data_IF_349770257885
#
_entry.id   IF_349770257885
#
_cell.length_a   1.000
_cell.length_b   1.000
_cell.length_c   1.000
_cell.angle_alpha   90.00
_cell.angle_beta   90.00
_cell.angle_gamma   90.00
#
_symmetry.space_group_name_H-M   'P 1'
#
loop_
_entity.id
_entity.type
_entity.pdbx_description
1 polymer ?
#
# COMPACT_ATOMS: atom_id res chain seq x y z
N UNK A 1 -5.80 -2.37 -0.82
CA UNK A 1 -4.55 -2.80 -0.04
C UNK A 1 -3.77 -1.39 0.61
N UNK A 2 -4.13 -0.36 0.57
CA UNK A 2 -3.11 0.94 0.94
C UNK A 2 -3.98 1.01 2.16
N UNK A 3 -2.87 1.71 3.25
CA UNK A 3 -4.25 2.46 4.50
C UNK A 3 -3.61 3.67 4.95
N UNK A 4 -5.12 4.11 5.77
CA UNK A 4 -4.74 5.53 6.27
C UNK A 4 -4.74 5.35 7.55
N UNK A 5 -4.23 6.15 8.84
CA UNK A 5 -3.93 6.19 9.29
C UNK A 5 -3.80 7.47 10.37
N UNK A 6 -4.78 7.78 11.40
CA UNK A 6 -5.12 9.03 12.29
C UNK A 6 -5.21 8.82 13.57
N UNK A 7 -3.85 9.80 14.58
CA UNK A 7 -4.17 9.08 15.50
C UNK A 7 -3.87 10.31 16.76
N UNK A 8 -4.22 10.65 17.80
CA UNK A 8 -3.74 12.16 18.50
C UNK A 8 -4.46 13.75 18.00
N UNK A 9 -5.33 13.81 17.19
CA UNK A 9 -5.44 14.69 16.01
C UNK A 9 -4.76 14.35 14.88
N UNK A 10 -3.48 13.86 14.43
CA UNK A 10 -2.87 14.26 13.39
C UNK A 10 -2.94 13.21 12.46
N UNK A 11 -2.48 12.94 10.95
CA UNK A 11 -2.35 11.69 10.12
C UNK A 11 -1.22 11.55 10.46
N UNK A 12 -0.75 9.95 10.24
CA UNK A 12 0.23 9.03 10.36
C UNK A 12 0.61 8.53 8.78
N UNK A 13 -0.50 8.35 8.08
CA UNK A 13 -0.23 7.63 6.65
C UNK A 13 -1.36 8.42 6.33
N UNK A 14 -1.20 8.85 5.15
CA UNK A 14 -2.37 9.75 4.74
C UNK A 14 -2.47 9.41 2.98
N UNK A 15 -3.62 9.08 2.65
CA UNK A 15 -3.53 8.89 1.17
C UNK A 15 -3.54 10.43 0.32
N UNK A 16 -2.65 10.29 -0.63
CA UNK A 16 -2.20 11.32 -1.51
C UNK A 16 -3.68 11.95 -2.17
N UNK A 17 -4.92 11.26 -1.75
CA UNK A 17 -5.91 12.05 -2.99
C UNK A 17 -5.66 11.66 -4.08
N UNK A 18 -6.31 12.44 -5.19
CA UNK A 18 -6.77 12.09 -6.22
C UNK A 18 -6.14 13.24 -7.20
N UNK A 19 -5.41 13.00 -8.45
CA UNK A 19 -5.13 13.66 -9.46
C UNK A 19 -6.12 13.81 -10.56
N UNK A 20 -7.48 13.34 -10.72
CA UNK A 20 -8.61 13.56 -11.56
C UNK A 20 -8.36 14.69 -12.61
N UNK A 21 -8.50 15.66 -11.80
CA UNK A 21 -8.62 17.14 -12.46
C UNK A 21 -7.61 17.95 -13.25
N UNK A 22 -6.39 16.86 -12.71
CA UNK A 22 -4.89 17.72 -13.72
C UNK A 22 -5.32 17.25 -15.62
N UNK A 23 -4.55 18.19 -16.01
CA UNK A 23 -4.57 17.89 -17.52
C UNK A 23 -2.89 16.74 -17.79
N UNK A 24 -1.85 17.00 -16.95
CA UNK A 24 -0.80 16.12 -16.70
C UNK A 24 -0.89 14.69 -16.60
N UNK A 25 -0.72 13.92 -17.81
CA UNK A 25 -1.40 12.89 -17.36
C UNK A 25 0.23 11.79 -16.56
N UNK A 26 1.47 12.14 -16.65
CA UNK A 26 2.58 12.01 -15.98
C UNK A 26 2.00 12.15 -13.76
N UNK A 27 1.61 13.34 -13.39
CA UNK A 27 1.03 13.78 -12.55
C UNK A 27 -0.68 12.72 -12.14
N UNK A 28 -1.39 12.33 -12.89
CA UNK A 28 -2.44 11.83 -13.10
C UNK A 28 -2.32 10.23 -12.89
N UNK A 29 -1.12 9.63 -13.51
CA UNK A 29 -1.00 8.60 -13.07
C UNK A 29 0.08 7.87 -12.05
N UNK A 30 0.85 9.10 -12.04
CA UNK A 30 1.60 8.99 -10.27
C UNK A 30 0.34 8.88 -9.08
N UNK A 31 -0.62 9.83 -9.01
CA UNK A 31 -2.06 8.87 -7.99
C UNK A 31 -2.54 8.14 -8.24
N UNK A 32 -2.64 6.83 -9.63
CA UNK A 32 -2.83 5.80 -9.44
C UNK A 32 -1.91 4.46 -9.12
N UNK A 33 -0.82 5.22 -9.08
CA UNK A 33 0.09 4.41 -9.09
C UNK A 33 0.38 3.37 -7.76
N UNK A 34 0.83 2.24 -7.63
CA UNK A 34 0.89 1.86 -6.10
C UNK A 34 2.01 2.05 -5.33
N UNK A 35 3.10 2.90 -5.85
CA UNK A 35 3.98 3.60 -4.82
C UNK A 35 3.64 5.42 -4.48
N UNK A 36 3.06 5.74 -4.93
CA UNK A 36 2.17 6.63 -4.79
C UNK A 36 1.06 6.87 -3.21
N UNK A 37 0.35 5.58 -3.04
CA UNK A 37 -0.11 5.06 -1.72
C UNK A 37 0.50 4.15 -0.97
N UNK A 38 -0.04 3.91 0.51
CA UNK A 38 0.55 3.27 1.62
C UNK A 38 0.18 1.89 1.66
N UNK A 39 0.50 1.27 0.03
CA UNK A 39 0.50 -0.15 0.13
C UNK A 39 1.95 -0.93 -0.22
N UNK A 40 1.73 -2.20 -0.19
CA UNK A 40 2.54 -3.18 -0.36
C UNK A 40 3.53 -2.46 -1.44
N UNK A 41 5.41 -2.76 -0.70
CA UNK A 41 5.88 -2.30 -1.99
C UNK A 41 7.07 -4.10 -2.56
N UNK A 42 5.98 -3.94 -3.77
CA UNK A 42 6.74 -4.66 -4.63
C UNK A 42 7.13 -4.36 -5.69
N UNK A 43 8.10 -5.45 -6.53
CA UNK A 43 9.17 -5.16 -7.57
C UNK A 43 8.35 -5.59 -8.59
N UNK A 44 7.20 -4.97 -8.99
CA UNK A 44 5.99 -5.14 -10.09
C UNK A 44 6.27 -4.00 -11.15
N UNK A 45 6.87 -4.70 -12.26
CA UNK A 45 6.87 -3.20 -13.47
C UNK A 45 5.26 -3.44 -13.81
N UNK A 46 4.51 -2.15 -13.25
CA UNK A 46 3.11 -1.73 -14.33
C UNK A 46 3.12 -0.79 -15.27
N UNK A 47 2.63 -1.77 -16.77
CA UNK A 47 2.89 -0.68 -17.95
C UNK A 47 2.26 0.80 -17.49
N UNK A 48 3.08 1.85 -18.37
CA UNK A 48 2.48 3.28 -18.35
C UNK A 48 1.00 3.01 -18.84
N UNK A 49 0.06 3.88 -18.50
CA UNK A 49 -0.82 4.00 -19.30
C UNK A 49 -1.31 5.28 -19.81
N UNK A 50 -1.78 5.03 -20.94
CA UNK A 50 -1.80 6.82 -21.64
C UNK A 50 -3.41 7.15 -21.40
N UNK A 51 -3.34 8.28 -22.60
CA UNK A 51 -4.57 9.26 -22.11
C UNK A 51 -6.00 8.53 -22.53
N UNK A 52 -6.05 7.34 -23.20
CA UNK A 52 -7.00 6.32 -23.45
C UNK A 52 -7.58 5.64 -22.41
N UNK A 53 -6.57 5.17 -21.47
CA UNK A 53 -7.02 4.58 -20.38
C UNK A 53 -6.86 5.41 -18.47
N UNK A 54 -6.96 6.42 -18.95
CA UNK A 54 -7.16 7.43 -18.15
C UNK A 54 -8.71 7.58 -17.09
N UNK A 55 -9.39 6.70 -17.56
CA UNK A 55 -10.57 6.28 -16.75
C UNK A 55 -10.72 4.64 -16.31
N UNK A 56 -9.80 3.89 -16.45
CA UNK A 56 -9.71 2.23 -16.58
C UNK A 56 -8.22 2.16 -15.64
N UNK A 57 -8.24 1.05 -14.72
CA UNK A 57 -7.41 0.48 -14.17
C UNK A 57 -6.94 -1.07 -14.54
N UNK A 58 -6.43 -0.83 -15.65
CA UNK A 58 -5.89 -1.90 -16.03
C UNK A 58 -4.86 -3.04 -15.40
N UNK A 59 -4.47 -2.88 -14.13
CA UNK A 59 -3.76 -3.87 -13.69
C UNK A 59 -3.58 -3.58 -12.19
N UNK A 60 -4.63 -3.30 -12.03
CA UNK A 60 -5.24 -3.89 -10.25
C UNK A 60 -6.24 -4.50 -10.60
N UNK A 61 -6.21 -5.54 -9.64
CA UNK A 61 -7.71 -6.71 -9.66
C UNK A 61 -8.30 -6.37 -8.41
N UNK A 62 -9.51 -6.77 -7.98
CA UNK A 62 -10.07 -7.00 -6.61
C UNK A 62 -9.67 -7.16 -5.63
N UNK A 63 -9.68 -6.46 -4.43
CA UNK A 63 -9.21 -6.50 -3.29
C UNK A 63 -10.21 -7.75 -2.55
N UNK A 64 -9.77 -8.77 -1.79
CA UNK A 64 -10.36 -9.63 -1.33
C UNK A 64 -9.96 -9.83 0.32
N UNK A 65 -10.95 -9.63 1.06
CA UNK A 65 -10.96 -10.12 2.61
C UNK A 65 -10.95 -11.32 3.20
N UNK A 66 -10.11 -11.95 3.83
CA UNK A 66 -10.40 -13.23 4.18
C UNK A 66 -10.24 -13.13 5.94
N UNK A 67 -9.46 -12.35 6.52
CA UNK A 67 -9.94 -12.28 7.86
C UNK A 67 -10.34 -10.92 8.21
N UNK A 68 -11.35 -10.37 8.82
CA UNK A 68 -11.69 -8.68 9.29
C UNK A 68 -12.24 -8.70 10.46
N UNK A 69 -11.64 -8.43 12.01
CA UNK A 69 -11.96 -8.23 13.09
C UNK A 69 -11.77 -6.75 13.52
N UNK A 70 -12.01 -6.54 14.82
CA UNK A 70 -11.48 -5.59 15.80
C UNK A 70 -10.09 -5.23 15.31
N UNK A 71 -9.17 -5.94 15.93
CA UNK A 71 -8.27 -6.02 15.62
C UNK A 71 -6.89 -6.70 14.50
N UNK A 72 -7.31 -7.04 13.76
CA UNK A 72 -6.90 -7.86 13.00
C UNK A 72 -7.39 -7.66 11.33
N UNK A 73 -6.71 -7.69 10.20
CA UNK A 73 -6.84 -8.04 8.67
C UNK A 73 -6.26 -8.51 8.51
N UNK A 74 -6.46 -9.53 7.21
CA UNK A 74 -5.55 -10.36 6.08
C UNK A 74 -6.59 -9.94 5.25
N UNK A 75 -5.96 -10.02 4.14
CA UNK A 75 -6.71 -9.94 2.96
C UNK A 75 -5.47 -9.77 1.84
N UNK A 76 -5.87 -10.05 0.16
CA UNK A 76 -5.20 -9.28 -0.46
C UNK A 76 -5.92 -9.13 -1.92
N UNK A 77 -4.88 -8.71 -3.02
CA UNK A 77 -5.07 -7.79 -3.97
C UNK A 77 -4.06 -8.84 -5.17
N UNK A 78 -4.59 -8.71 -6.47
CA UNK A 78 -3.66 -9.22 -7.49
C UNK A 78 -3.58 -7.59 -8.33
N UNK A 79 -1.86 -7.22 -8.95
CA UNK A 79 -1.60 -6.31 -8.93
C UNK A 79 -0.60 -6.53 -10.75
N UNK A 80 -0.89 -6.86 -11.52
CA UNK A 80 -0.39 -6.89 -12.70
C UNK A 80 -0.04 -8.67 -12.87
N UNK A 81 -1.25 -9.22 -12.35
CA UNK A 81 -1.65 -10.57 -12.03
C UNK A 81 -0.57 -10.99 -11.26
N UNK A 82 -0.27 -10.58 -10.49
CA UNK A 82 0.75 -11.04 -9.01
C UNK A 82 -0.26 -10.87 -7.75
N UNK A 83 -0.12 -11.86 -6.94
CA UNK A 83 -1.01 -11.61 -5.66
C UNK A 83 0.01 -10.80 -4.61
N UNK A 84 -0.70 -10.08 -3.93
CA UNK A 84 0.03 -10.01 -2.77
C UNK A 84 -0.71 -10.03 -1.49
N UNK A 85 -0.15 -10.50 -0.15
CA UNK A 85 -1.25 -10.73 0.57
C UNK A 85 -0.26 -9.39 1.42
N UNK A 86 -1.46 -9.35 2.44
CA UNK A 86 -1.25 -8.02 3.38
C UNK A 86 -2.16 -8.65 4.81
N UNK A 87 -1.66 -8.79 5.79
CA UNK A 87 -1.86 -8.92 7.51
C UNK A 87 -1.46 -7.35 8.56
N UNK A 88 -2.78 -7.02 8.39
CA UNK A 88 -2.37 -6.17 9.56
C UNK A 88 -2.87 -6.46 11.28
N UNK A 89 -2.28 -6.23 12.23
CA UNK A 89 -2.87 -6.41 13.89
C UNK A 89 -2.24 -5.53 14.47
N UNK A 90 -3.50 -5.23 15.33
CA UNK A 90 -3.28 -4.15 15.96
C UNK A 90 -3.10 -4.96 17.74
N UNK A 91 -2.16 -4.23 18.39
CA UNK A 91 -2.17 -5.14 19.68
C UNK A 91 -1.31 -4.36 20.32
N UNK A 92 -1.38 -3.28 21.59
CA UNK A 92 -1.35 -2.48 22.88
C UNK A 92 -0.88 -0.61 21.84
N UNK A 93 -1.75 -0.73 21.19
CA UNK A 93 -1.73 0.51 20.74
C UNK A 93 -0.35 0.70 19.49
N UNK A 94 0.05 -0.13 19.09
CA UNK A 94 1.19 -0.74 17.81
C UNK A 94 0.21 -1.72 16.83
N UNK A 95 0.66 -0.56 15.57
CA UNK A 95 -0.11 -1.71 14.14
C UNK A 95 0.53 -2.07 13.60
N UNK A 96 1.03 -3.88 13.73
CA UNK A 96 1.72 -4.65 12.65
C UNK A 96 1.43 -4.63 11.58
N UNK A 97 2.15 -3.96 10.62
CA UNK A 97 2.03 -5.09 8.74
C UNK A 97 2.79 -5.77 8.24
N UNK A 98 2.76 -6.69 7.56
CA UNK A 98 3.23 -7.63 7.28
C UNK A 98 2.45 -8.01 6.26
N UNK A 99 3.48 -7.64 4.48
CA UNK A 99 3.29 -8.11 2.86
C UNK A 99 4.08 -9.41 3.00
N UNK A 100 2.71 -10.01 2.15
CA UNK A 100 3.57 -11.16 1.94
C UNK A 100 3.50 -11.79 0.18
N UNK A 101 4.26 -12.43 -0.54
CA UNK A 101 3.82 -12.57 -2.05
C UNK A 101 4.87 -13.98 -2.32
N UNK A 102 4.01 -15.11 -2.97
CA UNK A 102 4.80 -15.92 -3.86
C UNK A 102 4.87 -15.57 -5.04
N UNK A 103 4.50 -14.37 -5.61
CA UNK A 103 4.36 -14.46 -6.72
C UNK A 103 5.56 -13.19 -7.71
N UNK A 104 6.08 -12.52 -6.41
CA UNK A 104 6.67 -11.11 -6.56
C UNK A 104 7.54 -10.79 -5.34
N UNK A 105 8.96 -10.56 -5.67
CA UNK A 105 9.30 -10.00 -4.18
C UNK A 105 9.18 -8.87 -3.76
N UNK A 106 8.96 -9.12 -2.45
CA UNK A 106 8.96 -7.68 -1.53
C UNK A 106 9.86 -6.80 -1.02
N UNK A 107 9.91 -5.64 -0.92
CA UNK A 107 10.76 -4.57 -0.42
C UNK A 107 10.26 -4.19 0.68
N UNK A 108 11.64 -3.99 2.07
CA UNK A 108 11.34 -2.86 3.11
C UNK A 108 10.80 -1.56 2.67
N UNK A 109 9.87 -1.06 3.53
CA UNK A 109 9.87 0.27 4.03
C UNK A 109 10.74 1.05 4.44
N UNK A 110 11.37 1.76 3.53
CA UNK A 110 12.94 2.69 3.83
C UNK A 110 12.19 3.76 4.68
N UNK A 111 10.51 3.92 4.24
CA UNK A 111 9.91 5.57 5.09
C UNK A 111 8.66 5.08 5.15
N UNK A 112 8.16 5.65 6.48
CA UNK A 112 7.02 5.31 7.04
C UNK A 112 6.08 6.61 7.57
N UNK A 113 4.92 7.38 6.80
CA UNK A 113 4.43 8.69 6.86
C UNK A 113 5.38 9.93 6.72
N UNK A 114 4.60 11.24 6.71
CA UNK A 114 4.44 12.56 6.37
C UNK A 114 6.17 12.94 6.64
N UNK A 115 6.47 12.69 7.92
CA UNK A 115 7.66 13.12 8.70
C UNK A 115 8.31 12.30 9.03
N UNK A 116 9.88 12.50 8.88
CA UNK A 116 11.13 12.47 9.58
C UNK A 116 11.07 12.50 11.30
N UNK A 117 10.33 11.46 12.09
CA UNK A 117 10.46 11.56 13.51
C UNK A 117 11.31 10.87 13.51
N UNK A 118 12.14 11.50 14.60
CA UNK A 118 13.69 10.87 15.37
C UNK A 118 13.20 9.81 16.12
N UNK A 119 12.15 9.08 16.07
CA UNK A 119 11.77 7.97 16.49
C UNK A 119 11.88 6.64 15.86
N UNK A 120 12.36 5.93 15.83
CA UNK A 120 12.64 4.19 15.25
C UNK A 120 11.94 3.73 16.90
N UNK A 121 11.07 3.09 16.29
CA UNK A 121 10.17 2.44 17.18
C UNK A 121 9.85 0.71 16.20
N UNK A 122 11.01 0.20 16.76
CA UNK A 122 10.32 -1.53 16.48
C UNK A 122 10.37 -2.08 14.90
N UNK A 123 11.26 -2.15 14.37
CA UNK A 123 10.95 -3.60 13.30
C UNK A 123 11.06 -4.60 13.98
N UNK A 124 10.19 -5.51 13.87
CA UNK A 124 10.69 -7.15 13.86
C UNK A 124 10.13 -8.26 13.10
N UNK A 125 11.37 -8.56 11.91
CA UNK A 125 11.24 -9.15 10.79
C UNK A 125 11.29 -10.71 11.64
N UNK A 126 10.79 -11.48 10.65
CA UNK A 126 10.62 -13.28 10.99
C UNK A 126 10.94 -13.63 9.49
N UNK A 127 11.96 -13.67 8.90
CA UNK A 127 11.81 -14.33 7.39
C UNK A 127 12.40 -15.88 8.13
N UNK A 128 11.39 -16.43 7.54
CA UNK A 128 12.08 -18.15 7.56
C UNK A 128 10.98 -18.48 6.56
N UNK A 129 12.30 -19.00 5.58
CA UNK A 129 12.13 -19.71 4.84
C UNK A 129 11.74 -21.17 5.46
#
# INVERSE_FOLDING_TARGET
MSIESYSNSRWITRDPGTGTYTDDINIRNKFRSLEYHWGPKANIKIPKEDEFDCFRLNYMGDGHTLIFNKNNFLGYAEFNGKRIYRKISIHDGEVLIEDFSNDVDLEEYTSWGEHKMELKLGFLMDIRG
#
